data_IF_665090031229
#
_entry.id   IF_665090031229
#
_cell.length_a   1.000
_cell.length_b   1.000
_cell.length_c   1.000
_cell.angle_alpha   90.00
_cell.angle_beta   90.00
_cell.angle_gamma   90.00
#
_symmetry.space_group_name_H-M   'P 1'
#
loop_
_entity.id
_entity.type
_entity.pdbx_description
1 polymer ?
#
# COMPACT_ATOMS: atom_id res chain seq x y z
N UNK A 1 17.53 4.10 18.22
CA UNK A 1 17.09 3.35 18.28
C UNK A 1 15.70 3.45 17.21
N UNK A 2 15.28 3.03 16.31
CA UNK A 2 13.78 3.17 16.07
C UNK A 2 13.25 1.53 16.79
N UNK A 3 12.61 1.73 17.33
CA UNK A 3 12.01 0.79 18.10
C UNK A 3 10.03 0.02 16.80
N UNK A 4 10.58 -1.31 16.52
CA UNK A 4 9.91 -2.11 15.61
C UNK A 4 8.55 -2.45 16.60
N UNK A 5 7.69 -1.99 16.28
CA UNK A 5 6.37 -2.59 16.57
C UNK A 5 5.98 -3.33 15.60
N UNK A 6 5.15 -4.48 16.02
CA UNK A 6 4.69 -5.23 14.88
C UNK A 6 2.77 -4.94 14.76
N UNK A 7 2.22 -4.94 13.52
CA UNK A 7 0.77 -4.93 13.32
C UNK A 7 0.51 -5.82 13.01
N UNK A 8 -0.56 -6.63 13.81
CA UNK A 8 -1.61 -7.96 13.10
C UNK A 8 -3.22 -7.39 13.02
N UNK A 9 -3.80 -7.69 12.11
CA UNK A 9 -4.64 -7.39 11.41
C UNK A 9 -5.65 -8.63 11.12
N UNK A 10 -6.65 -8.99 11.15
CA UNK A 10 -7.09 -10.11 10.18
C UNK A 10 -8.01 -9.77 8.80
N UNK A 11 -7.51 -10.37 8.13
CA UNK A 11 -8.16 -10.20 6.51
C UNK A 11 -8.56 -11.21 6.14
N UNK A 12 -9.51 -11.31 4.87
CA UNK A 12 -9.35 -12.43 4.16
C UNK A 12 -8.46 -13.19 3.29
N UNK A 13 -8.35 -14.37 3.47
CA UNK A 13 -7.30 -15.26 3.02
C UNK A 13 -7.14 -14.75 1.40
N UNK A 14 -7.99 -15.32 0.70
CA UNK A 14 -7.73 -14.32 -0.49
C UNK A 14 -7.43 -13.04 -1.24
N UNK A 15 -8.02 -12.28 -0.49
CA UNK A 15 -7.28 -10.34 -0.53
C UNK A 15 -5.81 -10.41 0.05
N UNK A 16 -5.30 -11.53 0.80
CA UNK A 16 -3.58 -11.97 1.45
C UNK A 16 -2.74 -12.07 0.28
N UNK A 17 -3.72 -13.97 -0.51
CA UNK A 17 -3.33 -13.94 -1.81
C UNK A 17 -3.07 -12.95 -2.63
N UNK A 18 -3.94 -12.21 -3.24
CA UNK A 18 -4.07 -11.29 -3.85
C UNK A 18 -2.74 -10.03 -4.17
N UNK A 19 -2.87 -9.87 -3.00
CA UNK A 19 -2.26 -8.44 -2.67
C UNK A 19 -0.74 -9.36 -2.62
N UNK A 20 -0.14 -10.45 -2.17
CA UNK A 20 0.80 -11.09 -2.64
C UNK A 20 1.36 -11.53 -3.57
N UNK A 21 0.87 -11.72 -4.41
CA UNK A 21 1.10 -11.97 -5.81
C UNK A 21 1.09 -10.79 -6.57
N UNK A 22 0.35 -10.03 -6.32
CA UNK A 22 0.83 -8.26 -7.35
C UNK A 22 1.77 -7.97 -6.48
N UNK A 23 2.00 -7.97 -5.61
CA UNK A 23 3.73 -7.60 -4.88
C UNK A 23 4.69 -8.03 -5.46
N UNK A 24 4.66 -9.40 -5.40
CA UNK A 24 5.91 -10.36 -5.72
C UNK A 24 5.83 -9.91 -7.61
N UNK A 25 4.43 -9.91 -8.34
CA UNK A 25 5.02 -9.41 -9.54
C UNK A 25 5.41 -8.10 -10.04
N UNK A 26 5.50 -7.42 -9.26
CA UNK A 26 6.44 -6.34 -9.20
C UNK A 26 7.81 -6.15 -8.50
N UNK A 27 8.09 -7.67 -8.08
CA UNK A 27 9.94 -7.64 -7.01
C UNK A 27 9.98 -6.89 -6.31
N UNK A 28 8.74 -6.59 -5.88
CA UNK A 28 8.35 -6.07 -4.09
C UNK A 28 8.10 -6.96 -2.81
N UNK A 29 8.73 -6.63 -1.77
CA UNK A 29 8.26 -7.23 -0.39
C UNK A 29 6.78 -6.69 0.00
N UNK A 30 6.45 -7.74 0.96
CA UNK A 30 5.02 -6.99 0.77
C UNK A 30 5.02 -6.26 2.42
N UNK A 31 5.81 -6.37 3.41
CA UNK A 31 6.08 -6.00 4.32
C UNK A 31 6.13 -4.28 3.60
N UNK A 32 7.19 -3.79 2.81
CA UNK A 32 7.88 -2.80 2.35
C UNK A 32 6.69 -1.86 1.63
N UNK A 33 5.69 -2.56 1.09
CA UNK A 33 4.62 -2.50 0.19
C UNK A 33 3.62 -1.95 1.07
N UNK A 34 3.19 -2.61 2.45
CA UNK A 34 2.11 -2.12 3.25
C UNK A 34 2.43 -1.24 3.88
N UNK A 35 4.02 -0.77 4.46
CA UNK A 35 4.11 0.21 5.16
C UNK A 35 4.11 1.43 4.19
N UNK A 36 4.39 1.48 2.36
CA UNK A 36 4.29 2.58 1.79
C UNK A 36 2.67 3.06 1.57
N UNK A 37 1.96 2.28 1.75
CA UNK A 37 0.20 2.21 1.93
C UNK A 37 -0.11 3.06 3.06
N UNK A 38 0.69 2.63 4.13
CA UNK A 38 0.27 3.22 5.72
C UNK A 38 0.85 4.39 5.71
N UNK A 39 2.16 4.73 5.11
CA UNK A 39 2.87 6.42 4.93
C UNK A 39 2.04 7.39 4.07
N UNK A 40 1.66 7.09 3.14
CA UNK A 40 0.46 7.35 1.71
C UNK A 40 -0.85 7.64 2.60
N UNK A 41 -1.25 6.61 2.83
CA UNK A 41 -2.79 7.21 3.68
C UNK A 41 -2.71 7.97 5.23
N UNK A 42 -1.64 7.78 5.70
CA UNK A 42 -1.01 9.32 6.79
C UNK A 42 -1.12 10.72 6.21
N UNK A 43 0.15 10.42 5.06
CA UNK A 43 0.27 12.14 4.27
C UNK A 43 -0.83 12.76 3.80
N UNK A 44 -1.91 11.47 2.82
CA UNK A 44 -2.88 12.49 2.37
C UNK A 44 -4.20 12.52 2.95
N UNK A 45 -3.90 11.78 4.20
CA UNK A 45 -5.11 12.10 5.14
C UNK A 45 -4.97 13.36 6.08
N UNK A 46 -3.59 13.70 6.16
CA UNK A 46 -2.98 14.65 6.97
C UNK A 46 -2.91 16.06 6.31
N UNK A 47 -3.14 16.34 4.86
CA UNK A 47 -3.68 17.18 3.64
C UNK A 47 -5.15 17.29 3.59
N UNK A 48 -6.18 16.45 3.96
CA UNK A 48 -7.17 16.75 3.55
C UNK A 48 -7.84 16.66 2.23
N UNK A 49 -7.08 15.79 1.51
CA UNK A 49 -7.07 14.99 0.40
C UNK A 49 -8.06 13.89 0.36
N UNK A 50 -8.81 13.95 -0.24
CA UNK A 50 -10.12 12.99 0.17
C UNK A 50 -9.54 11.35 -0.98
N UNK A 51 -9.37 10.40 -0.17
CA UNK A 51 -8.45 9.77 -0.74
C UNK A 51 -9.15 8.20 -0.72
N UNK A 52 -9.88 7.53 -2.42
CA UNK A 52 -10.85 6.45 -2.57
C UNK A 52 -9.66 5.31 -3.19
N UNK A 53 -9.42 4.20 -1.81
CA UNK A 53 -8.70 3.64 -2.45
C UNK A 53 -9.62 2.25 -3.38
N UNK A 54 -8.50 2.67 -4.42
CA UNK A 54 -9.32 1.38 -5.74
C UNK A 54 -9.68 2.67 -6.66
N UNK A 55 -9.82 3.50 -6.89
CA UNK A 55 -10.36 4.42 -7.81
C UNK A 55 -9.29 5.43 -8.93
N UNK A 56 -8.08 5.26 -8.42
CA UNK A 56 -6.92 5.74 -8.21
C UNK A 56 -6.42 5.25 -10.17
N UNK A 57 -7.02 5.92 -10.92
CA UNK A 57 -5.96 5.34 -12.46
C UNK A 57 -4.61 5.51 -12.12
N UNK A 58 -3.96 4.11 -12.32
CA UNK A 58 -2.29 4.37 -12.64
C UNK A 58 -2.01 5.17 -13.40
N UNK A 59 -1.09 6.32 -12.90
CA UNK A 59 -0.51 7.63 -13.95
C UNK A 59 0.75 6.61 -14.63
N UNK A 60 -0.59 6.50 -16.08
CA UNK A 60 0.54 6.19 -17.16
C UNK A 60 1.18 7.39 -17.48
N UNK A 61 2.71 6.97 -17.16
CA UNK A 61 3.80 7.56 -17.40
C UNK A 61 4.12 8.51 -18.72
N UNK A 62 3.42 9.79 -18.10
CA UNK A 62 3.62 10.84 -19.26
C UNK A 62 5.10 11.19 -19.55
N UNK A 63 5.78 10.76 -19.60
CA UNK A 63 7.35 10.97 -20.39
C UNK A 63 6.73 11.42 -22.23
N UNK A 64 7.06 12.43 -21.65
CA UNK A 64 7.01 13.40 -23.20
C UNK A 64 7.67 14.33 -23.18
#
# INVERSE_FOLDING_TARGET
>A
MIEQTVIRTVISGELKAEFVEAVRANDRIASQVLRDLIREYIYRNSKGISWEPGREKKRLDQSN
#
